data_IF_004817905684
#
_entry.id   IF_004817905684
#
_cell.length_a   1.000
_cell.length_b   1.000
_cell.length_c   1.000
_cell.angle_alpha   90.00
_cell.angle_beta   90.00
_cell.angle_gamma   90.00
#
_symmetry.space_group_name_H-M   'P 1'
#
loop_
_entity.id
_entity.type
_entity.pdbx_description
1 polymer ?
#
# COMPACT_ATOMS: atom_id res chain seq x y z
N UNK A 1 -1.03 -1.56 23.69
CA UNK A 1 -0.71 -1.42 21.70
C UNK A 1 -0.31 -2.91 21.22
N UNK A 2 -1.15 -3.46 20.95
CA UNK A 2 -0.72 -4.64 20.61
C UNK A 2 -0.11 -5.12 19.22
N UNK A 3 1.24 -5.38 19.46
CA UNK A 3 1.63 -5.64 18.15
C UNK A 3 0.96 -7.37 18.02
N UNK A 4 0.54 -7.78 17.22
CA UNK A 4 0.19 -8.94 16.66
C UNK A 4 0.96 -9.03 15.64
N UNK A 5 2.45 -10.05 15.95
CA UNK A 5 3.23 -10.58 14.92
C UNK A 5 2.95 -11.72 14.50
N UNK A 6 3.09 -11.90 13.64
CA UNK A 6 3.00 -13.73 12.67
C UNK A 6 1.95 -13.87 12.05
N UNK A 7 1.14 -13.28 10.81
CA UNK A 7 0.70 -14.12 9.39
C UNK A 7 1.42 -13.45 8.61
N UNK A 8 2.12 -13.69 7.87
CA UNK A 8 3.12 -12.76 6.84
C UNK A 8 2.42 -12.63 5.24
N UNK A 9 1.24 -13.45 5.36
CA UNK A 9 0.52 -13.20 4.12
C UNK A 9 -0.92 -12.77 3.93
N UNK A 10 -1.40 -12.34 5.39
CA UNK A 10 -2.89 -12.02 5.10
C UNK A 10 -3.36 -11.05 4.03
N UNK A 11 -4.20 -11.29 3.63
CA UNK A 11 -4.81 -10.66 2.30
C UNK A 11 -5.81 -9.68 2.81
N UNK A 12 -5.81 -8.53 2.91
CA UNK A 12 -6.43 -7.37 3.45
C UNK A 12 -7.71 -6.34 2.75
N UNK A 13 -8.53 -6.15 3.12
CA UNK A 13 -9.07 -4.84 2.54
C UNK A 13 -8.85 -3.92 2.66
N UNK A 14 -8.98 -3.06 2.05
CA UNK A 14 -8.38 -1.40 2.25
C UNK A 14 -9.14 -0.64 3.48
N UNK A 15 -9.73 -1.37 3.77
CA UNK A 15 -9.98 -0.75 5.63
C UNK A 15 -9.02 -1.78 6.68
N UNK A 16 -8.98 -3.01 6.55
CA UNK A 16 -7.89 -3.51 7.72
C UNK A 16 -6.55 -3.01 7.53
N UNK A 17 -5.97 -2.76 5.93
CA UNK A 17 -5.08 -2.09 5.83
C UNK A 17 -4.59 -1.00 6.17
N UNK A 18 -5.87 0.29 6.29
CA UNK A 18 -5.77 1.27 7.08
C UNK A 18 -5.48 1.01 8.95
N UNK A 19 -6.37 0.19 9.23
CA UNK A 19 -5.97 -0.11 10.37
C UNK A 19 -4.73 -0.35 11.23
N UNK A 20 -4.35 -1.48 10.26
CA UNK A 20 -3.08 -2.24 10.82
C UNK A 20 -1.42 -1.12 10.50
N UNK A 21 -1.66 -0.34 9.39
CA UNK A 21 -0.78 0.39 8.47
C UNK A 21 -0.84 1.56 9.72
N UNK A 22 -2.07 2.28 9.90
CA UNK A 22 -2.41 3.42 10.87
C UNK A 22 -2.39 4.44 9.78
N UNK A 23 -2.52 4.27 8.73
CA UNK A 23 -2.41 5.04 7.44
C UNK A 23 -3.75 5.40 6.89
N UNK A 24 -4.58 6.63 6.60
CA UNK A 24 -5.76 7.30 6.76
C UNK A 24 -6.26 6.50 5.04
N UNK A 25 -7.51 5.84 4.92
CA UNK A 25 -8.21 4.97 4.50
C UNK A 25 -8.03 5.97 3.04
N UNK A 26 -8.45 7.42 2.81
CA UNK A 26 -8.15 8.18 2.05
C UNK A 26 -6.62 8.12 1.19
N UNK A 27 -5.32 8.10 2.27
CA UNK A 27 -4.25 8.45 1.48
C UNK A 27 -3.72 6.66 0.58
N UNK A 28 -4.56 5.57 1.60
CA UNK A 28 -4.61 4.28 0.66
C UNK A 28 -4.88 4.12 -0.58
N UNK A 29 -6.25 4.76 -0.85
CA UNK A 29 -7.05 4.87 -2.04
C UNK A 29 -6.59 5.53 -2.65
N UNK A 30 -6.24 7.17 -2.64
CA UNK A 30 -5.03 7.52 -3.64
C UNK A 30 -3.87 6.62 -4.21
N UNK A 31 -3.02 6.44 -3.15
CA UNK A 31 -2.19 5.97 -3.30
C UNK A 31 -2.55 4.38 -4.28
N UNK A 32 -3.38 3.48 -4.13
CA UNK A 32 -4.25 2.55 -5.08
C UNK A 32 -4.47 3.36 -6.63
N UNK A 33 -5.18 4.68 -6.32
CA UNK A 33 -5.40 5.44 -7.54
C UNK A 33 -4.31 5.61 -8.54
N UNK A 34 -3.79 5.86 -8.45
CA UNK A 34 -2.22 6.25 -8.93
C UNK A 34 -1.71 4.98 -9.09
N UNK A 35 -1.47 4.11 -8.69
CA UNK A 35 -1.27 2.48 -9.35
C UNK A 35 -0.17 2.17 -8.41
N UNK A 36 0.45 2.86 -7.07
CA UNK A 36 1.94 2.49 -6.17
C UNK A 36 1.53 1.45 -5.30
N UNK A 37 0.27 1.35 -5.27
CA UNK A 37 0.08 0.60 -3.91
C UNK A 37 -0.63 -0.69 -5.09
N UNK A 38 0.23 -2.21 -4.67
CA UNK A 38 -0.09 -3.52 -5.12
C UNK A 38 -0.96 -3.87 -4.58
N UNK A 39 -2.05 -4.48 -5.83
CA UNK A 39 -3.25 -4.63 -5.20
C UNK A 39 -3.55 -5.81 -6.06
N UNK A 40 -4.55 -7.22 -5.49
CA UNK A 40 -5.02 -8.37 -6.51
C UNK A 40 -6.15 -8.02 -6.58
N UNK A 41 -7.09 -7.56 -7.44
CA UNK A 41 -8.26 -8.09 -7.87
C UNK A 41 -8.63 -8.92 -8.42
N UNK A 42 -9.43 -10.21 -7.62
CA UNK A 42 -10.32 -11.45 -8.57
C UNK A 42 -10.92 -10.99 -9.09
N UNK A 43 -10.79 -11.36 -10.53
CA UNK A 43 -11.93 -10.88 -11.53
C UNK A 43 -13.76 -11.05 -11.12
N UNK A 44 -14.02 -11.87 -9.87
CA UNK A 44 -14.78 -12.20 -10.03
C UNK A 44 -15.46 -10.96 -8.95
N UNK A 45 -14.74 -10.37 -8.04
CA UNK A 45 -15.63 -9.31 -6.55
C UNK A 45 -14.78 -8.25 -7.02
N UNK A 46 -15.31 -7.45 -7.37
CA UNK A 46 -15.14 -5.92 -7.30
C UNK A 46 -14.11 -5.29 -6.13
N UNK A 47 -14.02 -6.16 -5.02
CA UNK A 47 -12.84 -5.75 -3.90
C UNK A 47 -11.89 -6.01 -3.83
N UNK A 48 -10.89 -4.78 -4.52
CA UNK A 48 -9.54 -4.68 -4.17
C UNK A 48 -8.68 -5.56 -2.79
N UNK A 49 -7.87 -6.23 -3.04
CA UNK A 49 -7.39 -7.02 -1.84
C UNK A 49 -6.26 -6.42 -1.69
N UNK A 50 -5.14 -6.30 -0.74
CA UNK A 50 -4.01 -5.94 -0.54
C UNK A 50 -3.06 -7.50 0.47
N UNK A 51 -1.92 -7.56 -0.30
CA UNK A 51 -1.37 -8.19 1.15
C UNK A 51 -0.82 -7.47 1.58
N UNK A 52 -0.84 -7.61 2.85
CA UNK A 52 -0.25 -7.21 4.41
C UNK A 52 1.19 -6.51 4.12
N UNK A 53 1.93 -7.58 4.07
CA UNK A 53 3.36 -7.89 3.66
C UNK A 53 3.73 -6.66 2.42
N UNK A 54 3.40 -6.52 1.56
CA UNK A 54 3.73 -6.14 0.35
C UNK A 54 3.27 -4.63 -0.08
N UNK A 55 1.82 -4.63 0.49
CA UNK A 55 1.23 -3.21 1.29
C UNK A 55 2.25 -2.35 2.15
N UNK A 56 2.61 -2.70 3.36
CA UNK A 56 3.02 -1.96 4.54
C UNK A 56 4.39 -1.72 3.92
N UNK A 57 5.46 -2.63 3.07
CA UNK A 57 6.79 -2.46 2.33
C UNK A 57 6.32 -1.39 1.39
N UNK A 58 5.65 -0.80 0.94
CA UNK A 58 5.64 -0.49 -0.31
C UNK A 58 5.03 1.19 0.49
N UNK A 59 4.27 1.05 1.80
CA UNK A 59 4.53 2.37 2.46
C UNK A 59 5.39 3.05 2.94
N UNK A 60 6.08 1.89 3.32
CA UNK A 60 7.17 2.29 4.27
C UNK A 60 8.22 3.02 2.99
N UNK A 61 8.60 2.63 1.83
CA UNK A 61 9.58 2.90 0.80
C UNK A 61 8.71 3.73 0.30
N UNK A 62 7.87 4.61 0.08
CA UNK A 62 6.90 5.49 -0.20
C UNK A 62 7.41 6.47 0.87
N UNK A 63 7.42 6.45 2.60
CA UNK A 63 7.43 7.45 2.96
C UNK A 63 9.33 7.48 3.42
N UNK A 64 10.59 6.70 2.91
CA UNK A 64 11.52 7.04 2.77
C UNK A 64 11.81 7.67 1.51
N UNK A 65 11.21 7.60 0.60
CA UNK A 65 11.35 8.63 -0.76
C UNK A 65 10.66 10.22 -0.46
N UNK A 66 9.53 10.24 0.34
CA UNK A 66 9.32 11.17 0.56
C UNK A 66 10.25 12.00 1.35
N UNK A 67 10.88 11.75 2.37
CA UNK A 67 11.77 11.84 3.17
C UNK A 67 12.72 12.44 2.69
N UNK A 68 13.36 12.02 1.14
CA UNK A 68 14.13 12.16 0.26
C UNK A 68 13.94 13.69 -0.57
N UNK A 69 12.44 13.96 -0.24
CA UNK A 69 12.07 14.86 -0.92
C UNK A 69 11.61 14.79 -1.96
N UNK A 70 11.40 13.71 -2.55
CA UNK A 70 10.49 13.34 -4.05
C UNK A 70 9.13 13.48 -3.80
N UNK A 71 8.62 14.41 -5.33
CA UNK A 71 7.17 14.21 -4.83
C UNK A 71 6.52 13.04 -5.36
N UNK A 72 4.86 12.90 -4.79
CA UNK A 72 4.05 11.65 -4.87
C UNK A 72 4.31 11.36 -6.73
N UNK A 73 4.55 12.31 -7.47
CA UNK A 73 4.58 11.85 -8.61
C UNK A 73 5.58 11.35 -9.41
N UNK A 74 7.04 11.57 -8.87
CA UNK A 74 8.28 10.88 -8.76
C UNK A 74 8.27 9.70 -8.24
N UNK A 75 7.51 9.33 -7.21
CA UNK A 75 7.79 8.43 -6.45
C UNK A 75 7.02 7.30 -7.39
N UNK A 76 5.80 7.95 -7.81
CA UNK A 76 4.70 6.89 -8.83
C UNK A 76 5.48 6.64 -10.10
N UNK A 77 6.74 7.69 -10.96
CA UNK A 77 7.57 7.20 -11.78
C UNK A 77 8.88 6.45 -11.46
N UNK A 78 9.41 6.81 -10.47
CA UNK A 78 10.26 5.72 -9.78
C UNK A 78 10.06 4.45 -9.51
N UNK A 79 8.72 3.71 -9.68
CA UNK A 79 8.25 2.61 -9.35
C UNK A 79 7.49 1.93 -10.79
N UNK A 80 7.16 2.65 -11.42
CA UNK A 80 6.68 2.17 -12.52
C UNK A 80 7.56 2.31 -13.66
N UNK A 81 8.70 2.74 -13.79
CA UNK A 81 10.21 2.73 -14.32
C UNK A 81 11.13 1.69 -14.11
N UNK A 82 10.21 0.63 -12.95
CA UNK A 82 11.28 -0.44 -12.56
C UNK A 82 10.51 -1.55 -13.28
N UNK A 83 10.20 -1.52 -14.00
CA UNK A 83 9.05 -2.72 -15.07
C UNK A 83 9.44 -2.71 -16.47
#
# INVERSE_FOLDING_TARGET
>A
MNKKTSEKNEVLTIGELAEVSGTRLTTLKYYTELGILPFNQAEKRLTRKYTEDEALERLKKIKELKEKRLTIKEIVDHFNKSN
#
